data_IF_204341586330
#
_entry.id   IF_204341586330
#
_cell.length_a   1.000
_cell.length_b   1.000
_cell.length_c   1.000
_cell.angle_alpha   90.00
_cell.angle_beta   90.00
_cell.angle_gamma   90.00
#
_symmetry.space_group_name_H-M   'P 1'
#
loop_
_entity.id
_entity.type
_entity.pdbx_description
1 polymer ?
#
# COMPACT_ATOMS: atom_id res chain seq x y z
N UNK A 1 -14.64 20.73 -13.45
CA UNK A 1 -13.32 19.94 -13.21
C UNK A 1 -13.31 19.11 -13.78
N UNK A 2 -12.04 18.66 -14.15
CA UNK A 2 -12.04 17.16 -14.56
C UNK A 2 -12.17 16.34 -13.38
N UNK A 3 -12.58 15.10 -13.63
CA UNK A 3 -12.44 14.02 -12.87
C UNK A 3 -11.43 13.68 -13.06
N UNK A 4 -10.19 13.60 -11.64
CA UNK A 4 -9.15 12.85 -11.89
C UNK A 4 -9.62 11.41 -11.62
N UNK A 5 -9.61 10.17 -12.32
CA UNK A 5 -10.21 8.91 -12.34
C UNK A 5 -9.00 8.15 -11.96
N UNK A 6 -8.35 8.48 -10.41
CA UNK A 6 -7.88 7.18 -9.96
C UNK A 6 -8.32 6.08 -10.64
N UNK A 7 -7.44 5.42 -11.03
CA UNK A 7 -7.76 3.87 -11.76
C UNK A 7 -6.97 2.88 -12.13
N UNK A 8 -7.33 1.22 -11.79
CA UNK A 8 -6.46 0.36 -11.90
C UNK A 8 -6.84 -0.45 -13.28
N UNK A 9 -6.57 -1.40 -14.03
CA UNK A 9 -6.82 -1.99 -15.14
C UNK A 9 -6.62 -3.61 -14.75
N UNK A 10 -7.72 -4.02 -14.89
CA UNK A 10 -7.89 -5.56 -14.59
C UNK A 10 -8.60 -6.08 -15.78
N UNK A 11 -7.99 -7.21 -16.40
CA UNK A 11 -8.79 -8.08 -17.21
C UNK A 11 -9.27 -7.41 -18.33
N UNK A 12 -8.75 -6.01 -18.88
CA UNK A 12 -9.34 -4.88 -19.75
C UNK A 12 -10.74 -4.08 -19.25
N UNK A 13 -10.91 -4.10 -18.00
CA UNK A 13 -12.04 -2.97 -16.99
C UNK A 13 -11.20 -2.00 -16.60
N UNK A 14 -11.22 -0.97 -16.76
CA UNK A 14 -11.11 0.03 -15.68
C UNK A 14 -11.75 0.03 -14.25
N UNK A 15 -11.13 0.54 -12.84
CA UNK A 15 -11.77 -0.33 -12.04
C UNK A 15 -11.80 1.45 -11.23
N UNK A 16 -12.34 2.25 -10.81
CA UNK A 16 -11.69 3.37 -10.21
C UNK A 16 -11.32 3.14 -8.49
N UNK A 17 -10.61 4.02 -7.99
CA UNK A 17 -10.08 3.19 -6.61
C UNK A 17 -10.40 4.75 -5.54
N UNK A 18 -11.18 4.05 -4.20
CA UNK A 18 -11.23 5.23 -3.48
C UNK A 18 -10.53 5.04 -2.65
N UNK A 19 -9.69 4.08 -2.24
CA UNK A 19 -9.07 4.39 -0.88
C UNK A 19 -7.75 3.11 -1.00
N UNK A 20 -6.46 3.40 -0.69
CA UNK A 20 -5.46 2.89 -0.67
C UNK A 20 -5.09 2.60 0.83
N UNK A 21 -4.93 1.07 1.39
CA UNK A 21 -4.39 1.00 2.81
C UNK A 21 -3.19 -0.22 2.39
N UNK A 22 -2.43 0.07 3.38
CA UNK A 22 -1.08 -0.71 3.29
C UNK A 22 -0.65 -1.31 4.45
N UNK A 23 0.28 -2.35 4.71
CA UNK A 23 0.12 -3.08 6.00
C UNK A 23 1.72 -3.45 6.28
N UNK A 24 2.02 -2.47 7.37
CA UNK A 24 3.13 -3.02 7.70
C UNK A 24 3.84 -3.65 8.78
N UNK A 25 4.96 -4.51 8.13
CA UNK A 25 5.64 -5.39 9.40
C UNK A 25 5.17 -6.72 8.87
N UNK A 26 4.41 -6.70 7.54
CA UNK A 26 3.64 -8.31 7.51
C UNK A 26 4.47 -9.25 6.79
N UNK A 27 6.09 -8.92 6.15
CA UNK A 27 7.27 -9.75 6.19
C UNK A 27 7.77 -10.11 7.54
N UNK A 28 8.02 -11.53 7.67
CA UNK A 28 8.69 -11.86 8.84
C UNK A 28 9.90 -11.81 8.79
N UNK A 29 10.65 -11.89 7.70
CA UNK A 29 12.07 -11.85 7.25
C UNK A 29 12.32 -10.56 7.13
N UNK A 30 11.86 -9.48 6.83
CA UNK A 30 12.03 -7.96 7.10
C UNK A 30 11.70 -7.88 8.15
N UNK A 31 10.68 -7.77 9.04
CA UNK A 31 10.44 -8.06 10.97
C UNK A 31 12.13 -8.08 11.35
N UNK A 32 12.98 -9.20 11.01
CA UNK A 32 14.18 -9.89 11.46
C UNK A 32 15.01 -8.54 11.61
N UNK A 33 14.98 -8.39 10.21
CA UNK A 33 16.37 -7.30 9.65
C UNK A 33 15.91 -6.24 10.40
N UNK A 34 14.92 -6.00 10.67
CA UNK A 34 14.70 -4.39 11.19
C UNK A 34 14.75 -4.55 12.68
N UNK A 35 15.23 -5.36 13.56
CA UNK A 35 15.19 -5.72 15.09
C UNK A 35 13.64 -5.28 15.55
N UNK A 36 12.34 -5.46 14.99
CA UNK A 36 11.50 -4.91 15.70
C UNK A 36 10.59 -6.41 16.22
N UNK A 37 9.81 -5.68 17.21
CA UNK A 37 8.93 -6.78 17.65
C UNK A 37 7.64 -7.05 16.50
N UNK A 38 7.54 -8.18 15.94
CA UNK A 38 6.44 -8.40 15.89
C UNK A 38 5.01 -8.40 16.55
N UNK A 39 4.22 -7.38 15.87
CA UNK A 39 2.85 -6.90 16.54
C UNK A 39 2.06 -8.13 16.60
N UNK A 40 0.90 -8.50 17.27
CA UNK A 40 0.21 -9.22 17.61
C UNK A 40 -0.94 -9.14 16.18
N UNK A 41 -1.47 -7.65 16.51
CA UNK A 41 -2.31 -6.84 15.34
C UNK A 41 -1.49 -6.57 14.17
N UNK A 42 -2.16 -6.31 12.84
CA UNK A 42 -1.31 -5.96 11.45
C UNK A 42 -0.99 -4.41 11.66
N UNK A 43 -0.16 -3.71 10.92
CA UNK A 43 -0.25 -2.17 11.28
C UNK A 43 -0.64 -1.60 10.31
N UNK A 44 -1.57 -0.73 10.06
CA UNK A 44 -2.38 -0.16 8.46
C UNK A 44 -1.99 1.57 9.15
N UNK A 45 -1.46 1.44 7.40
CA UNK A 45 -1.68 2.85 7.52
C UNK A 45 -2.00 3.79 5.80
N UNK A 46 -2.25 4.43 5.65
CA UNK A 46 -3.48 5.26 4.50
C UNK A 46 -2.24 5.47 3.35
N UNK A 47 -2.14 5.65 1.64
CA UNK A 47 -1.92 6.42 1.08
C UNK A 47 -2.85 7.00 0.33
N UNK A 48 -2.65 8.69 0.31
CA UNK A 48 -3.58 9.71 -0.53
C UNK A 48 -3.76 8.66 -1.70
N UNK A 49 -4.62 9.22 -2.45
CA UNK A 49 -4.88 8.69 -4.37
C UNK A 49 -3.76 9.17 -5.20
N UNK A 50 -3.35 10.40 -4.87
CA UNK A 50 -2.55 11.28 -6.07
C UNK A 50 -1.27 10.37 -5.65
N UNK A 51 -1.43 9.08 -4.92
CA UNK A 51 0.35 8.37 -4.79
C UNK A 51 -0.22 6.87 -5.72
N UNK A 52 -1.21 7.14 -6.61
CA UNK A 52 -1.24 6.01 -7.22
C UNK A 52 -1.24 6.38 -8.97
N UNK A 53 0.25 5.59 -9.34
CA UNK A 53 0.63 5.63 -11.13
C UNK A 53 0.41 4.67 -11.29
N UNK A 54 0.56 4.62 -12.95
CA UNK A 54 0.45 3.20 -13.60
C UNK A 54 1.54 3.63 -14.72
N UNK A 55 2.24 4.50 -14.24
CA UNK A 55 3.54 5.17 -15.44
C UNK A 55 4.26 3.66 -14.82
N UNK A 56 5.33 3.95 -16.33
CA UNK A 56 6.26 2.79 -16.69
C UNK A 56 7.39 3.25 -15.89
N UNK A 57 7.85 4.56 -15.58
CA UNK A 57 8.60 5.28 -14.76
C UNK A 57 8.17 6.21 -13.78
N UNK A 58 9.14 6.15 -12.82
CA UNK A 58 8.88 6.58 -11.98
C UNK A 58 9.95 7.80 -11.48
N UNK A 59 9.49 9.07 -11.82
CA UNK A 59 10.57 10.33 -11.26
C UNK A 59 10.42 9.86 -10.01
N UNK A 60 11.75 10.31 -9.46
CA UNK A 60 11.56 10.86 -7.73
C UNK A 60 12.56 11.99 -7.67
N UNK A 61 12.53 12.56 -6.39
CA UNK A 61 13.00 13.79 -5.99
C UNK A 61 14.43 13.88 -5.81
N UNK A 62 15.29 14.64 -6.13
CA UNK A 62 16.71 14.41 -5.98
C UNK A 62 17.32 14.96 -4.80
N UNK A 63 16.32 15.17 -3.75
CA UNK A 63 17.05 15.92 -2.49
C UNK A 63 16.73 14.79 -1.83
N UNK A 64 16.16 13.97 -1.88
CA UNK A 64 15.20 12.90 -0.97
C UNK A 64 15.89 11.89 -0.90
N UNK A 65 15.84 10.90 -0.03
CA UNK A 65 16.02 8.97 -0.24
C UNK A 65 15.03 8.26 0.24
N UNK A 66 14.68 8.05 -1.49
CA UNK A 66 13.46 7.28 -1.51
C UNK A 66 13.82 5.52 -1.77
N UNK A 67 13.41 4.96 -0.75
CA UNK A 67 13.21 3.37 -0.63
C UNK A 67 12.08 2.77 -1.53
N UNK A 68 12.04 1.36 -2.09
CA UNK A 68 11.51 1.05 -3.04
C UNK A 68 11.51 -0.46 -2.32
N UNK A 69 9.65 -0.62 -1.54
CA UNK A 69 8.98 -1.89 -1.24
C UNK A 69 8.41 -2.39 -2.28
N UNK A 70 8.79 -4.18 -2.72
CA UNK A 70 7.97 -4.58 -4.04
C UNK A 70 6.59 -5.12 -2.51
N UNK A 71 5.50 -5.16 -3.17
CA UNK A 71 4.45 -5.37 -2.37
C UNK A 71 3.58 -6.26 -3.66
N UNK A 72 2.67 -6.97 -2.86
CA UNK A 72 1.76 -7.93 -3.20
C UNK A 72 -0.04 -6.56 -3.05
N UNK A 73 -0.26 -6.49 -3.97
CA UNK A 73 -1.55 -5.63 -4.37
C UNK A 73 -2.47 -5.94 -4.40
N UNK A 74 -3.88 -5.85 -3.39
CA UNK A 74 -5.02 -6.63 -3.33
C UNK A 74 -6.24 -5.51 -3.91
N UNK A 75 -7.30 -5.76 -5.36
CA UNK A 75 -7.91 -4.93 -5.10
C UNK A 75 -9.39 -5.69 -4.98
N UNK A 76 -9.69 -5.12 -3.86
CA UNK A 76 -11.08 -5.46 -3.37
C UNK A 76 -12.31 -4.99 -4.53
N UNK A 77 -13.17 -5.73 -4.73
CA UNK A 77 -14.63 -5.73 -6.10
C UNK A 77 -15.72 -5.79 -5.02
N UNK A 78 -16.01 -5.66 -3.87
CA UNK A 78 -17.43 -5.54 -3.24
C UNK A 78 -17.08 -4.59 -1.77
N UNK A 79 -17.60 -3.66 -1.45
CA UNK A 79 -18.12 -3.45 0.01
C UNK A 79 -17.99 -4.30 0.71
N UNK A 80 -17.83 -4.20 2.08
CA UNK A 80 -18.03 -5.05 3.33
C UNK A 80 -17.56 -4.56 4.18
N UNK A 81 -17.95 -4.83 5.60
CA UNK A 81 -18.01 -5.32 6.92
C UNK A 81 -17.62 -5.74 7.76
N UNK A 82 -17.28 -6.48 8.70
CA UNK A 82 -17.11 -7.25 9.39
C UNK A 82 -16.88 -8.84 8.52
N UNK A 83 -16.15 -8.64 7.35
CA UNK A 83 -16.58 -10.04 6.57
C UNK A 83 -15.89 -11.27 7.47
N UNK A 84 -15.61 -12.36 7.32
CA UNK A 84 -15.74 -13.63 7.58
C UNK A 84 -14.77 -14.02 7.24
N UNK A 85 -13.57 -14.37 8.06
CA UNK A 85 -11.83 -14.91 7.30
C UNK A 85 -12.30 -16.17 6.11
N UNK A 86 -13.57 -16.40 6.22
CA UNK A 86 -14.50 -18.06 5.03
C UNK A 86 -14.35 -17.26 4.23
N UNK A 87 -14.81 -16.23 4.16
CA UNK A 87 -15.26 -15.47 2.85
C UNK A 87 -14.66 -14.44 2.55
N UNK A 88 -13.53 -14.20 2.33
CA UNK A 88 -11.98 -12.76 2.31
C UNK A 88 -12.04 -12.96 0.95
N UNK A 89 -12.31 -14.21 0.17
CA UNK A 89 -11.49 -14.01 -1.33
C UNK A 89 -12.51 -13.90 -1.93
N UNK A 90 -13.96 -14.04 -1.69
CA UNK A 90 -15.25 -13.62 -2.75
C UNK A 90 -15.35 -12.15 -2.86
N UNK A 91 -14.41 -11.16 -1.45
CA UNK A 91 -14.35 -9.56 -1.58
C UNK A 91 -12.91 -9.42 -2.55
N UNK A 92 -12.46 -10.52 -3.35
CA UNK A 92 -11.07 -9.94 -4.09
C UNK A 92 -11.40 -9.53 -5.74
N UNK A 93 -11.34 -8.65 -6.07
CA UNK A 93 -11.14 -8.98 -7.66
C UNK A 93 -10.07 -9.19 -8.21
N UNK A 94 -9.12 -9.01 -7.37
CA UNK A 94 -7.90 -9.41 -7.97
C UNK A 94 -6.24 -9.22 -7.65
N UNK A 95 -5.05 -9.27 -8.23
CA UNK A 95 -3.83 -9.05 -7.53
C UNK A 95 -2.90 -8.44 -8.61
N UNK A 96 -2.13 -7.42 -8.12
CA UNK A 96 -1.18 -6.95 -8.68
C UNK A 96 0.41 -6.68 -7.79
N UNK A 97 1.29 -6.56 -8.77
CA UNK A 97 2.27 -5.74 -7.85
C UNK A 97 2.58 -3.77 -7.92
N UNK A 98 2.77 -3.16 -6.60
CA UNK A 98 3.12 -2.53 -6.36
C UNK A 98 4.15 -2.07 -6.06
N UNK A 99 4.88 -1.17 -5.89
CA UNK A 99 5.96 -0.46 -5.28
C UNK A 99 5.89 0.86 -3.99
N UNK A 100 5.53 0.01 -2.80
CA UNK A 100 5.85 1.20 -2.12
C UNK A 100 6.52 2.30 -1.81
N UNK A 101 7.07 3.10 -2.24
CA UNK A 101 8.01 4.21 -2.05
C UNK A 101 7.91 4.43 -0.72
N UNK A 102 9.06 4.53 -0.31
CA UNK A 102 9.10 5.24 1.24
C UNK A 102 10.46 6.52 1.26
N UNK A 103 10.08 7.54 1.65
CA UNK A 103 11.10 8.26 2.01
C UNK A 103 11.93 7.57 3.71
N UNK A 104 12.47 6.96 3.68
CA UNK A 104 13.08 6.08 4.39
C UNK A 104 13.57 7.39 5.93
N UNK A 105 14.94 7.71 5.87
CA UNK A 105 14.46 9.20 6.42
C UNK A 105 13.59 9.95 7.49
N UNK A 106 12.41 10.24 6.85
CA UNK A 106 11.27 10.81 7.29
C UNK A 106 11.01 9.94 8.25
N UNK A 107 10.49 8.74 7.59
CA UNK A 107 10.05 7.78 8.48
C UNK A 107 10.30 7.45 9.77
N UNK A 108 12.14 7.26 9.42
CA UNK A 108 12.67 6.66 10.95
C UNK A 108 12.81 8.14 11.82
N UNK A 109 12.76 9.20 10.97
CA UNK A 109 12.46 10.67 12.04
C UNK A 109 11.12 10.69 12.73
N UNK A 110 10.10 10.19 12.05
CA UNK A 110 8.71 10.28 12.54
C UNK A 110 8.63 8.95 13.73
N UNK A 111 8.89 8.04 13.00
CA UNK A 111 9.08 6.87 14.40
C UNK A 111 10.25 6.84 15.51
N UNK A 112 11.06 8.02 15.43
CA UNK A 112 11.42 8.38 16.97
C UNK A 112 10.68 9.46 18.21
N UNK A 113 9.22 9.69 17.10
CA UNK A 113 8.62 10.64 17.97
C UNK A 113 7.56 9.88 18.39
N UNK A 114 7.37 8.38 17.66
CA UNK A 114 6.10 7.26 18.12
C UNK A 114 4.85 7.87 17.09
N UNK A 115 4.88 8.73 16.32
CA UNK A 115 4.60 8.76 14.86
C UNK A 115 4.15 8.07 13.99
N UNK A 116 2.95 7.66 13.14
CA UNK A 116 3.14 6.88 12.07
C UNK A 116 4.17 7.37 10.97
#
# INVERSE_FOLDING_TARGET
>A
MKKNNYSVTINNKTVEVANIYAVGRNYSDHAKEMKSEISKDPIFFQKSLTSLSKNSTIVLPEDREIHYELEVVILLGKSGEKIREDNAMDYIEGFGLGLDLTDRKLQSELKKDSLP
#
